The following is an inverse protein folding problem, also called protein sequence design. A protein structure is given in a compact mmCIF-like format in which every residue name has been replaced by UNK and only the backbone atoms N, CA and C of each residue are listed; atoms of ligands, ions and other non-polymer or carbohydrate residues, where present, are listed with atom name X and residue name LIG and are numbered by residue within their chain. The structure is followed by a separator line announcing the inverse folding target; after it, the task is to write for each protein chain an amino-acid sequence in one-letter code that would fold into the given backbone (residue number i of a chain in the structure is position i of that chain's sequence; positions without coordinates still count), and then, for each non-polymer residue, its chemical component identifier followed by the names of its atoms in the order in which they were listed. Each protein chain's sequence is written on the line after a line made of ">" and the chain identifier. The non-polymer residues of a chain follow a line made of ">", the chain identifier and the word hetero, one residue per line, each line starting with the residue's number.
data_IF_445063003400
#
_entry.id   IF_445063003400
#
_cell.length_a   1.000
_cell.length_b   1.000
_cell.length_c   1.000
_cell.angle_alpha   90.00
_cell.angle_beta   90.00
_cell.angle_gamma   90.00
#
_symmetry.space_group_name_H-M   'P 1'
#
loop_
_entity.id
_entity.type
_entity.pdbx_description
1 polymer ?
#
# COMPACT_ATOMS: atom_id res chain seq x y z
N UNK A 1 -16.19 -28.82 -0.11
CA UNK A 1 -17.78 -28.61 0.55
C UNK A 1 -16.64 -27.90 1.34
N UNK A 2 -17.69 -26.44 2.00
CA UNK A 2 -17.68 -26.09 3.35
C UNK A 2 -18.17 -26.50 4.44
N UNK A 3 -17.64 -26.28 5.95
CA UNK A 3 -18.17 -26.41 6.73
C UNK A 3 -19.42 -25.53 6.74
N UNK A 4 -20.83 -26.13 7.30
CA UNK A 4 -21.65 -25.34 7.79
C UNK A 4 -21.45 -24.32 8.65
N UNK A 5 -21.45 -22.95 8.31
CA UNK A 5 -21.99 -22.18 9.46
C UNK A 5 -20.26 -21.05 9.61
N UNK A 6 -19.44 -20.73 8.51
CA UNK A 6 -18.55 -19.71 8.40
C UNK A 6 -18.98 -19.25 6.80
N UNK A 7 -19.48 -17.87 6.59
CA UNK A 7 -19.95 -17.47 5.83
C UNK A 7 -18.41 -17.19 5.17
N UNK A 8 -18.78 -17.09 3.76
CA UNK A 8 -18.00 -16.90 2.92
C UNK A 8 -17.13 -15.17 3.38
N UNK A 9 -15.48 -15.55 2.90
CA UNK A 9 -15.06 -14.44 3.15
C UNK A 9 -15.53 -13.46 1.90
N UNK A 10 -15.67 -11.97 3.26
CA UNK A 10 -15.55 -11.08 1.92
C UNK A 10 -14.20 -10.61 1.36
N UNK A 11 -13.35 -10.24 0.10
CA UNK A 11 -12.56 -10.50 -0.34
C UNK A 11 -11.71 -9.01 0.72
N UNK A 12 -12.73 -7.89 0.35
CA UNK A 12 -12.10 -6.28 0.93
C UNK A 12 -11.89 -6.64 2.50
N UNK A 13 -12.35 -7.56 3.19
CA UNK A 13 -11.61 -7.84 4.58
C UNK A 13 -10.23 -8.69 4.78
N UNK A 14 -9.90 -9.29 3.68
CA UNK A 14 -8.84 -9.97 3.75
C UNK A 14 -7.20 -9.42 4.27
N UNK A 15 -7.36 -7.94 3.74
CA UNK A 15 -6.23 -7.55 3.96
C UNK A 15 -6.31 -6.46 5.48
N UNK A 16 -7.53 -6.40 5.93
CA UNK A 16 -7.55 -5.74 7.15
C UNK A 16 -8.12 -6.37 8.32
N UNK A 17 -8.44 -7.63 8.54
CA UNK A 17 -8.38 -8.68 9.38
C UNK A 17 -6.59 -8.98 9.97
N UNK A 18 -6.48 -8.78 11.13
CA UNK A 18 -5.41 -9.46 11.87
C UNK A 18 -5.39 -10.79 11.41
N UNK A 19 -4.06 -10.77 10.84
CA UNK A 19 -3.23 -12.49 10.32
C UNK A 19 -3.16 -13.23 11.81
N UNK A 20 -3.92 -14.25 12.11
CA UNK A 20 -2.88 -14.71 12.81
C UNK A 20 -1.52 -15.07 13.06
N UNK A 21 -0.98 -14.97 13.78
CA UNK A 21 0.84 -15.04 14.73
C UNK A 21 1.01 -16.60 13.65
N UNK A 22 1.81 -16.05 12.39
CA UNK A 22 2.29 -17.25 11.50
C UNK A 22 3.49 -17.54 12.44
N UNK A 23 3.49 -18.66 13.10
CA UNK A 23 4.58 -19.15 14.02
C UNK A 23 6.32 -19.60 12.86
N UNK A 24 5.96 -19.89 11.47
CA UNK A 24 6.75 -20.16 10.46
C UNK A 24 7.28 -19.28 9.58
N UNK A 25 6.84 -17.78 9.91
CA UNK A 25 7.56 -16.45 8.77
C UNK A 25 9.38 -17.13 9.53
N UNK A 26 9.86 -17.39 8.77
CA UNK A 26 10.66 -17.82 8.78
C UNK A 26 11.59 -16.01 8.72
N UNK A 27 12.25 -14.99 9.90
CA UNK A 27 12.31 -13.65 9.02
C UNK A 27 13.67 -13.81 8.21
N UNK A 28 13.05 -13.13 7.28
CA UNK A 28 13.91 -13.10 6.01
C UNK A 28 14.79 -11.65 6.58
N UNK A 29 16.23 -12.37 6.04
CA UNK A 29 17.09 -11.64 6.62
C UNK A 29 16.55 -10.12 6.34
N UNK A 30 17.27 -9.33 7.95
CA UNK A 30 16.64 -7.87 7.53
C UNK A 30 17.63 -7.09 6.77
N UNK A 31 16.78 -6.88 5.74
CA UNK A 31 17.55 -5.99 4.22
C UNK A 31 16.65 -4.46 4.26
N UNK A 32 17.78 -3.65 4.17
CA UNK A 32 17.53 -2.27 4.03
C UNK A 32 16.52 -2.05 2.99
N UNK A 33 15.26 -1.22 2.91
CA UNK A 33 14.24 -0.66 2.49
C UNK A 33 15.09 0.72 2.46
N UNK A 34 15.19 1.10 0.85
CA UNK A 34 15.14 2.33 0.18
C UNK A 34 14.43 2.71 -0.69
N UNK A 35 14.28 3.94 -0.79
CA UNK A 35 13.82 5.18 -1.78
C UNK A 35 12.45 5.37 -1.47
N UNK A 36 11.33 5.46 -2.52
CA UNK A 36 9.97 6.50 -1.66
C UNK A 36 8.61 5.90 -2.46
N UNK A 37 7.94 5.92 -1.88
CA UNK A 37 6.41 5.55 -2.52
C UNK A 37 5.57 6.28 -3.32
N UNK A 38 5.46 6.85 -4.50
CA UNK A 38 4.57 8.05 -4.67
C UNK A 38 3.19 7.35 -4.31
N UNK A 39 2.28 8.39 -3.97
CA UNK A 39 0.82 7.76 -3.94
C UNK A 39 0.05 9.32 -4.06
N UNK A 40 -1.07 8.77 -4.51
CA UNK A 40 -1.99 9.62 -5.04
C UNK A 40 -3.68 9.34 -4.73
N UNK A 41 -4.42 10.23 -4.10
CA UNK A 41 -5.88 9.71 -4.11
C UNK A 41 -6.22 9.98 -5.40
N UNK A 42 -6.56 9.19 -5.89
CA UNK A 42 -7.63 9.22 -7.33
C UNK A 42 -8.63 9.99 -7.08
N UNK A 43 -9.76 9.17 -6.09
CA UNK A 43 -11.11 9.57 -5.97
C UNK A 43 -11.29 9.48 -3.98
N UNK A 44 -12.07 10.10 -3.74
CA UNK A 44 -12.99 10.01 -2.46
C UNK A 44 -14.26 10.13 -2.49
N UNK A 45 -15.34 9.28 -2.49
CA UNK A 45 -16.25 9.07 -2.44
C UNK A 45 -17.20 8.57 -1.19
N UNK A 46 -18.11 9.21 -0.60
CA UNK A 46 -19.50 8.53 -0.69
C UNK A 46 -19.90 6.60 -0.86
N UNK A 47 -20.41 6.34 -0.15
CA UNK A 47 -20.15 4.93 0.12
C UNK A 47 -21.08 4.18 0.95
N UNK A 48 -22.68 4.67 0.96
CA UNK A 48 -23.86 4.35 1.89
C UNK A 48 -23.56 5.23 3.64
N UNK A 49 -23.21 4.63 4.42
CA UNK A 49 -22.65 5.21 5.83
C UNK A 49 -20.99 5.20 5.85
N UNK A 50 -19.92 5.14 4.63
CA UNK A 50 -18.80 4.98 4.88
C UNK A 50 -18.12 5.95 3.26
N UNK A 51 -16.81 5.80 3.33
CA UNK A 51 -16.18 6.44 2.31
C UNK A 51 -15.36 5.56 1.51
N UNK A 52 -15.24 5.56 0.13
CA UNK A 52 -14.51 4.94 -0.67
C UNK A 52 -13.37 5.45 -1.19
N UNK A 53 -12.26 5.76 -0.81
CA UNK A 53 -11.28 6.29 -1.64
C UNK A 53 -10.27 4.72 -2.32
N UNK A 54 -9.61 5.37 -4.06
CA UNK A 54 -9.55 5.00 -4.51
C UNK A 54 -7.82 5.80 -4.37
N UNK A 55 -7.11 4.51 -4.22
CA UNK A 55 -5.19 5.42 -3.96
C UNK A 55 -4.25 4.23 -4.92
N UNK A 56 -3.64 5.37 -5.60
CA UNK A 56 -2.48 5.52 -6.71
C UNK A 56 -1.55 5.15 -6.00
N UNK A 57 -0.57 3.54 -5.92
CA UNK A 57 0.80 3.33 -5.53
C UNK A 57 1.59 3.16 -6.26
N UNK A 58 2.88 3.66 -6.52
CA UNK A 58 4.34 3.78 -7.15
C UNK A 58 4.97 3.02 -6.23
N UNK A 59 5.05 1.24 -6.74
CA UNK A 59 6.17 0.19 -5.90
C UNK A 59 7.01 0.35 -7.23
N UNK A 60 7.40 0.84 -7.98
CA UNK A 60 8.54 0.77 -8.69
C UNK A 60 10.05 1.54 -8.45
N UNK A 61 9.67 2.49 -7.35
CA UNK A 61 11.00 3.45 -6.40
C UNK A 61 11.03 2.97 -5.37
N UNK A 62 10.87 1.91 -4.62
CA UNK A 62 10.80 0.89 -3.75
C UNK A 62 11.96 -0.32 -3.59
N UNK A 63 13.34 0.08 -2.79
CA UNK A 63 14.21 -0.97 -3.33
C UNK A 63 14.33 -1.26 -1.52
N UNK A 64 15.31 -2.49 -1.93
CA UNK A 64 15.55 -3.52 -1.09
C UNK A 64 17.12 -3.64 -1.50
N UNK A 65 17.84 -3.94 -0.61
CA UNK A 65 19.43 -4.39 -0.49
C UNK A 65 19.44 -5.70 -1.26
N UNK A 66 20.53 -5.96 -1.70
CA UNK A 66 20.67 -7.66 -2.53
C UNK A 66 22.10 -8.23 -1.96
N UNK A 67 22.37 -9.13 -2.07
CA UNK A 67 23.83 -9.48 -1.74
C UNK A 67 24.18 -9.90 -0.37
N UNK A 68 25.03 -10.64 0.03
CA UNK A 68 25.83 -11.01 1.03
C UNK A 68 26.42 -9.25 1.70
N UNK A 69 26.96 -8.77 0.63
CA UNK A 69 27.37 -7.19 1.41
C UNK A 69 26.17 -6.47 1.65
N UNK A 70 25.21 -6.65 1.11
CA UNK A 70 23.90 -5.52 0.93
C UNK A 70 24.60 -3.90 0.39
N UNK A 71 25.17 -4.23 -0.81
CA UNK A 71 25.79 -2.80 -1.59
C UNK A 71 24.69 -2.78 -2.63
N UNK A 72 24.47 -3.48 -3.22
CA UNK A 72 23.58 -3.52 -4.34
C UNK A 72 22.04 -3.36 -4.37
N UNK A 73 21.23 -2.66 -4.93
CA UNK A 73 19.69 -2.54 -4.71
C UNK A 73 18.71 -3.07 -5.35
N UNK A 74 17.96 -3.77 -5.24
CA UNK A 74 17.03 -4.03 -6.67
C UNK A 74 15.97 -3.58 -5.90
N UNK A 75 14.47 -3.29 -7.09
CA UNK A 75 13.25 -2.77 -6.79
C UNK A 75 12.61 -3.69 -6.03
N UNK A 76 11.76 -3.26 -5.14
CA UNK A 76 10.94 -4.82 -4.22
C UNK A 76 9.76 -5.14 -5.48
N UNK A 77 9.67 -4.39 -6.65
CA UNK A 77 8.91 -5.65 -7.69
C UNK A 77 9.99 -6.68 -8.88
N UNK A 78 11.44 -6.25 -8.64
CA UNK A 78 12.06 -7.22 -9.33
C UNK A 78 12.82 -8.70 -8.33
N UNK A 79 12.61 -10.05 -9.13
CA UNK A 79 13.60 -10.80 -8.23
C UNK A 79 15.03 -10.17 -8.06
N UNK A 80 15.18 -10.83 -6.83
CA UNK A 80 16.44 -10.66 -6.01
C UNK A 80 17.74 -11.24 -6.50
N UNK A 81 17.29 -12.49 -7.30
CA UNK A 81 18.35 -12.90 -8.00
C UNK A 81 18.88 -13.06 -9.40
N UNK A 82 17.73 -11.76 -9.86
CA UNK A 82 18.04 -11.56 -11.57
C UNK A 82 18.03 -9.86 -12.07
N UNK A 83 17.22 -9.52 -11.06
CA UNK A 83 16.77 -8.22 -10.72
C UNK A 83 15.88 -7.73 -12.18
N UNK A 84 14.91 -8.91 -12.67
CA UNK A 84 14.30 -8.63 -13.32
C UNK A 84 13.05 -8.19 -12.70
N UNK A 85 12.46 -7.31 -13.43
CA UNK A 85 10.67 -7.13 -12.78
C UNK A 85 9.86 -8.37 -13.19
N UNK A 86 9.19 -8.10 -11.77
CA UNK A 86 8.06 -9.65 -11.61
C UNK A 86 6.42 -8.78 -11.33
N UNK A 87 6.33 -8.14 -12.70
CA UNK A 87 4.73 -7.61 -12.60
C UNK A 87 3.84 -8.85 -11.83
N UNK A 88 4.11 -10.15 -11.89
CA UNK A 88 3.08 -11.18 -11.18
C UNK A 88 2.47 -10.92 -10.08
N UNK A 89 1.56 -10.28 -10.07
CA UNK A 89 0.36 -10.55 -8.76
C UNK A 89 -0.88 -10.89 -9.70
N UNK A 90 -1.57 -11.70 -8.86
CA UNK A 90 -3.08 -11.81 -9.33
C UNK A 90 -3.89 -11.11 -10.12
N UNK A 91 -3.45 -10.17 -10.60
CA UNK A 91 -4.29 -9.39 -11.06
C UNK A 91 -3.64 -8.14 -11.96
N UNK A 92 -4.51 -7.64 -13.06
CA UNK A 92 -4.27 -6.63 -13.37
C UNK A 92 -3.81 -5.27 -12.94
N UNK A 93 -3.58 -5.15 -11.60
CA UNK A 93 -3.59 -4.70 -10.96
C UNK A 93 -1.78 -3.97 -9.97
N UNK A 94 -0.58 -4.38 -11.04
CA UNK A 94 0.48 -3.71 -10.91
C UNK A 94 1.14 -3.50 -12.35
N UNK A 95 0.33 -3.34 -13.30
CA UNK A 95 0.94 -2.89 -14.86
C UNK A 95 1.63 -1.70 -14.49
N UNK A 96 3.55 -1.89 -14.78
CA UNK A 96 3.82 -0.47 -15.21
C UNK A 96 4.48 -0.38 -13.47
N UNK A 97 4.25 -1.07 -12.40
CA UNK A 97 4.85 -1.06 -11.27
C UNK A 97 4.06 0.30 -10.54
N UNK A 98 2.65 0.09 -10.81
CA UNK A 98 1.75 0.86 -10.27
C UNK A 98 0.52 0.19 -9.95
N UNK A 99 0.12 -0.16 -8.01
CA UNK A 99 -0.85 -0.73 -7.93
C UNK A 99 -1.52 0.47 -7.18
N UNK A 100 -3.04 -0.53 -7.19
CA UNK A 100 -4.03 0.27 -7.12
C UNK A 100 -4.79 -0.10 -5.80
N UNK A 101 -5.69 0.51 -4.78
CA UNK A 101 -6.07 0.00 -3.92
C UNK A 101 -7.41 1.15 -3.78
N UNK A 102 -8.28 0.02 -3.42
CA UNK A 102 -9.63 0.56 -3.17
C UNK A 102 -10.14 0.75 -1.62
N UNK A 103 -9.73 1.70 -0.77
CA UNK A 103 -10.24 1.65 0.58
C UNK A 103 -11.36 2.37 1.12
N UNK A 104 -12.16 1.28 2.02
CA UNK A 104 -13.14 1.59 2.77
C UNK A 104 -12.66 2.46 4.34
N UNK A 105 -13.59 3.01 4.28
CA UNK A 105 -13.71 4.07 5.66
C UNK A 105 -14.98 3.99 6.47
N UNK A 106 -15.21 4.44 7.69
CA UNK A 106 -15.89 4.58 8.33
C UNK A 106 -15.47 5.49 10.00
N UNK A 107 -16.25 6.25 9.95
CA UNK A 107 -16.21 7.01 11.26
C UNK A 107 -17.26 6.87 12.60
N UNK A 108 -18.06 5.63 11.96
CA UNK A 108 -19.12 5.12 12.89
C UNK A 108 -18.93 3.64 13.38
N UNK A 109 -17.33 3.14 13.29
CA UNK A 109 -17.07 1.96 14.28
C UNK A 109 -17.01 1.94 15.69
N UNK A 110 -16.38 0.94 16.01
CA UNK A 110 -16.73 1.32 17.64
C UNK A 110 -15.76 1.81 18.11
N UNK A 111 -15.87 2.92 18.62
CA UNK A 111 -14.53 3.98 19.22
C UNK A 111 -14.09 3.01 20.09
N UNK A 112 -12.19 2.34 19.79
CA UNK A 112 -11.03 2.50 20.29
C UNK A 112 -9.97 3.34 21.29
N UNK A 113 -10.21 3.15 22.46
CA UNK A 113 -9.60 3.92 23.65
C UNK A 113 -8.19 4.10 22.91
N UNK A 114 -7.79 5.61 22.86
CA UNK A 114 -6.70 5.81 21.97
C UNK A 114 -5.83 6.16 23.20
N UNK A 115 -4.80 5.47 23.51
CA UNK A 115 -3.94 5.93 24.75
C UNK A 115 -2.99 7.52 24.29
N UNK A 116 -2.51 7.76 23.27
CA UNK A 116 -2.24 9.08 22.47
C UNK A 116 -3.82 9.17 21.51
N UNK A 117 -3.67 10.79 21.91
CA UNK A 117 -4.85 11.83 21.13
C UNK A 117 -3.92 11.86 20.24
N UNK A 118 -4.43 12.30 18.66
CA UNK A 118 -3.99 13.00 17.78
C UNK A 118 -3.51 14.40 18.45
N UNK A 119 -2.85 14.43 18.02
CA UNK A 119 -1.98 16.12 18.78
C UNK A 119 -2.70 16.85 17.75
N UNK A 120 -3.18 18.12 18.16
CA UNK A 120 -3.74 19.64 17.97
C UNK A 120 -2.89 20.10 16.80
N UNK A 121 -3.68 20.54 15.79
CA UNK A 121 -3.14 21.25 14.55
C UNK A 121 -2.41 20.39 13.57
N UNK A 122 -1.95 21.45 12.47
CA UNK A 122 -1.65 20.78 11.09
C UNK A 122 -0.79 19.44 11.17
N UNK A 123 -0.90 18.70 10.62
CA UNK A 123 -0.22 17.27 10.69
C UNK A 123 0.74 17.30 9.89
N UNK A 124 1.78 18.37 9.30
CA UNK A 124 3.18 19.20 8.29
C UNK A 124 4.16 18.69 9.46
N UNK A 125 5.47 18.35 8.91
CA UNK A 125 6.79 18.09 9.32
C UNK A 125 7.64 16.99 8.05
N UNK A 126 8.60 16.70 8.84
CA UNK A 126 9.65 15.91 8.39
C UNK A 126 9.72 14.82 8.96
N UNK A 127 8.51 13.76 9.63
CA UNK A 127 8.62 12.57 10.06
C UNK A 127 8.06 11.71 9.02
N UNK A 128 8.46 10.35 8.93
CA UNK A 128 7.88 9.55 7.90
C UNK A 128 6.56 8.91 8.40
N UNK A 129 6.60 9.09 9.84
CA UNK A 129 5.06 8.70 10.40
C UNK A 129 4.41 9.77 11.43
N UNK A 130 3.41 9.57 11.89
CA UNK A 130 2.80 10.11 13.02
C UNK A 130 3.01 9.51 14.46
N UNK A 131 3.44 10.37 15.17
CA UNK A 131 4.02 10.35 16.56
C UNK A 131 2.48 10.02 17.66
N UNK A 132 1.38 9.56 17.50
CA UNK A 132 0.06 9.27 17.80
C UNK A 132 -0.82 9.35 16.71
N UNK A 133 -2.08 8.38 17.28
CA UNK A 133 -3.49 8.50 16.86
C UNK A 133 -3.88 9.85 15.86
N UNK A 134 -3.33 9.47 14.43
CA UNK A 134 -4.17 10.66 13.62
C UNK A 134 -5.73 10.49 13.20
N UNK A 135 -6.18 9.36 12.97
CA UNK A 135 -7.09 8.24 12.93
C UNK A 135 -8.21 8.70 13.20
N UNK A 136 -8.72 8.91 14.71
CA UNK A 136 -9.28 8.90 15.85
C UNK A 136 -10.56 8.66 15.97
N UNK A 137 -12.02 8.34 15.50
CA UNK A 137 -13.17 7.68 15.50
C UNK A 137 -13.00 6.83 13.77
N UNK A 138 -12.01 7.37 12.94
CA UNK A 138 -12.00 6.38 11.61
C UNK A 138 -11.37 5.20 11.72
N UNK A 139 -11.92 4.10 11.24
CA UNK A 139 -11.40 2.88 11.19
C UNK A 139 -11.51 2.95 9.24
N UNK A 140 -10.68 1.60 9.11
CA UNK A 140 -10.44 0.85 7.29
C UNK A 140 -11.38 -0.23 7.52
N UNK A 141 -12.74 -0.55 6.98
CA UNK A 141 -13.38 -1.17 7.30
C UNK A 141 -14.03 -2.38 5.87
N UNK A 142 -12.64 -1.86 4.93
CA UNK A 142 -12.66 -2.68 3.63
C UNK A 142 -11.43 -2.07 2.78
N UNK A 143 -10.25 -2.70 2.50
CA UNK A 143 -9.83 -2.93 0.93
C UNK A 143 -9.59 -4.00 0.42
N UNK A 144 -9.11 -3.54 -1.08
CA UNK A 144 -8.99 -4.99 -2.11
C UNK A 144 -8.33 -4.08 -3.32
N UNK A 145 -7.20 -4.52 -4.02
CA UNK A 145 -6.78 -4.27 -4.66
C UNK A 145 -7.60 -5.05 -6.44
N UNK A 146 -8.33 -5.60 -5.91
CA UNK A 146 -9.04 -6.21 -7.26
C UNK A 146 -10.37 -6.15 -7.37
N UNK A 147 -11.06 -7.29 -6.27
CA UNK A 147 -12.13 -7.44 -6.39
C UNK A 147 -12.89 -7.27 -4.95
N UNK A 148 -14.12 -6.97 -4.58
CA UNK A 148 -14.94 -6.76 -3.93
C UNK A 148 -16.18 -7.51 -3.72
N UNK A 149 -16.65 -8.25 -2.20
CA UNK A 149 -17.65 -8.78 -2.44
C UNK A 149 -17.41 -10.37 -2.06
N UNK A 150 -17.88 -11.47 -2.23
CA UNK A 150 -18.06 -12.78 -1.97
C UNK A 150 -17.78 -13.42 -3.34
N UNK A 151 -17.30 -14.46 -3.02
CA UNK A 151 -17.18 -15.97 -4.13
C UNK A 151 -18.70 -15.17 -4.85
N UNK A 152 -19.82 -15.57 -4.54
CA UNK A 152 -20.79 -16.09 -5.48
C UNK A 152 -21.01 -14.45 -6.04
N UNK A 153 -20.86 -13.21 -5.42
CA UNK A 153 -21.19 -12.09 -5.95
C UNK A 153 -19.70 -10.76 -5.28
N UNK A 154 -19.63 -11.02 -7.02
CA UNK A 154 -17.71 -9.91 -7.10
C UNK A 154 -18.00 -8.76 -7.63
N UNK A 155 -17.67 -7.88 -7.51
CA UNK A 155 -17.58 -6.51 -8.22
C UNK A 155 -15.90 -6.26 -8.30
N UNK A 156 -15.38 -6.39 -10.02
CA UNK A 156 -14.36 -5.79 -10.11
C UNK A 156 -14.30 -4.12 -10.04
N UNK A 157 -13.29 -3.42 -8.67
CA UNK A 157 -13.43 -2.17 -8.30
C UNK A 157 -11.70 -1.64 -8.55
N UNK A 158 -11.09 -2.11 -9.30
CA UNK A 158 -9.97 -2.01 -9.97
C UNK A 158 -10.29 -2.10 -11.75
N UNK A 159 -10.92 -1.34 -12.45
CA UNK A 159 -10.80 -1.30 -13.32
C UNK A 159 -9.50 -0.90 -14.58
N UNK A 160 -9.51 -1.15 -15.89
CA UNK A 160 -8.16 -1.18 -16.89
C UNK A 160 -8.83 0.51 -16.64
N UNK A 161 -9.57 1.53 -16.90
CA UNK A 161 -9.37 2.50 -16.64
C UNK A 161 -9.08 3.68 -15.36
N UNK A 162 -9.18 2.72 -14.21
CA UNK A 162 -8.69 3.27 -12.92
C UNK A 162 -6.99 2.89 -12.96
N UNK A 163 -6.80 1.71 -13.47
CA UNK A 163 -5.50 1.70 -13.43
C UNK A 163 -4.76 2.33 -14.26
N UNK A 164 -4.92 2.86 -15.51
CA UNK A 164 -4.74 3.81 -16.45
C UNK A 164 -4.53 5.11 -15.35
N UNK A 165 -5.67 5.71 -15.08
CA UNK A 165 -5.60 6.91 -14.37
C UNK A 165 -5.01 6.83 -13.47
N UNK A 166 -4.63 6.24 -12.87
CA UNK A 166 -3.29 5.58 -12.08
C UNK A 166 -1.64 5.56 -12.59
N UNK A 167 -1.90 5.22 -13.23
CA UNK A 167 -0.64 5.45 -14.03
C UNK A 167 -0.20 6.58 -14.50
N UNK A 168 -1.32 7.14 -14.95
CA UNK A 168 -1.00 8.73 -15.12
C UNK A 168 -0.83 9.60 -14.15
N UNK A 169 -1.12 9.17 -13.12
CA UNK A 169 -0.94 10.36 -11.81
C UNK A 169 0.40 10.57 -11.33
N UNK A 170 1.15 9.21 -11.45
CA UNK A 170 2.51 8.59 -10.95
C UNK A 170 3.54 9.84 -11.66
N UNK A 171 4.14 10.13 -10.90
CA UNK A 171 5.38 11.80 -11.03
C UNK A 171 5.97 11.29 -12.07
N UNK A 172 6.77 9.97 -12.23
CA UNK A 172 7.85 9.30 -13.80
C UNK A 172 6.39 8.70 -14.44
N UNK A 173 6.90 8.79 -15.59
CA UNK A 173 6.49 7.65 -17.20
C UNK A 173 6.88 6.80 -17.13
N UNK A 174 5.81 6.18 -17.82
CA UNK A 174 6.08 4.61 -17.84
C UNK A 174 7.66 3.93 -17.87
N UNK A 175 8.21 4.38 -19.06
CA UNK A 175 10.14 4.26 -19.40
C UNK A 175 10.73 4.60 -18.59
N UNK A 176 10.89 5.36 -17.50
CA UNK A 176 10.94 5.67 -16.46
C UNK A 176 10.99 4.49 -15.16
N UNK A 177 9.37 4.47 -15.02
CA UNK A 177 9.08 3.33 -13.98
C UNK A 177 9.86 2.09 -14.83
N UNK A 178 9.96 1.64 -16.04
CA UNK A 178 10.01 0.39 -16.05
C UNK A 178 11.89 0.11 -15.86
N UNK A 179 12.54 1.62 -16.03
CA UNK A 179 14.15 1.77 -15.85
C UNK A 179 14.85 1.20 -14.17
N UNK A 180 13.08 2.09 -13.29
CA UNK A 180 13.39 1.85 -11.90
C UNK A 180 12.89 0.28 -11.64
N UNK A 181 11.82 -0.31 -12.02
CA UNK A 181 11.70 -1.54 -11.99
C UNK A 181 12.85 -2.70 -12.16
N UNK A 182 13.67 -2.11 -13.04
CA UNK A 182 14.60 -3.69 -13.47
C UNK A 182 15.54 -3.05 -13.70
N UNK A 183 16.73 -4.18 -12.76
CA UNK A 183 18.09 -4.21 -13.04
C UNK A 183 18.71 -4.05 -11.37
N UNK A 184 19.88 -4.08 -11.21
CA UNK A 184 20.48 -4.30 -10.07
C UNK A 184 20.93 -2.68 -10.18
N UNK A 185 20.73 -1.39 -9.23
CA UNK A 185 21.49 -0.17 -9.06
C UNK A 185 22.67 -0.43 -7.74
N UNK A 186 23.35 0.58 -7.95
CA UNK A 186 24.19 0.81 -7.20
C UNK A 186 23.42 1.73 -5.72
N UNK A 187 22.88 2.52 -6.17
CA UNK A 187 22.20 3.21 -5.15
C UNK A 187 20.45 3.24 -5.68
N UNK A 188 19.59 3.53 -4.63
CA UNK A 188 18.75 3.57 -4.49
C UNK A 188 17.87 5.05 -5.10
N UNK A 189 16.94 5.09 -5.31
CA UNK A 189 16.50 6.52 -6.49
C UNK A 189 16.39 7.59 -5.35
N UNK A 190 16.58 8.78 -5.87
CA UNK A 190 17.01 9.69 -4.79
C UNK A 190 15.61 10.29 -4.36
N UNK A 191 14.87 10.69 -3.25
CA UNK A 191 14.01 11.39 -2.40
C UNK A 191 14.36 12.06 -1.82
N UNK A 192 12.96 13.56 -2.30
CA UNK A 192 13.28 14.07 -0.98
C UNK A 192 12.11 13.56 1.05
N UNK A 193 12.38 14.57 1.24
CA UNK A 193 11.13 14.35 2.50
C UNK A 193 9.75 13.67 2.04
N UNK A 194 9.43 13.20 3.58
CA UNK A 194 7.72 12.70 3.26
C UNK A 194 7.19 13.78 2.67
N UNK A 195 5.87 13.62 1.91
CA UNK A 195 4.83 14.52 1.56
C UNK A 195 3.82 14.15 1.99
N UNK A 196 2.47 14.62 2.53
CA UNK A 196 2.41 15.27 3.88
C UNK A 196 3.95 14.15 5.03
N UNK A 197 4.55 15.60 5.29
CA UNK A 197 5.39 14.60 6.16
C UNK A 197 4.49 14.94 7.80
N UNK A 198 5.17 14.26 8.69
CA UNK A 198 4.37 14.38 10.24
C UNK A 198 5.42 15.01 10.89
N UNK A 199 4.72 15.68 11.77
CA UNK A 199 5.33 16.82 13.51
C UNK A 199 6.55 15.83 13.49
N UNK A 200 7.70 16.61 14.14
CA UNK A 200 8.66 16.23 14.83
C UNK A 200 8.31 15.77 16.74
N UNK A 201 7.14 16.59 16.66
CA UNK A 201 7.03 16.69 18.17
C UNK A 201 5.58 16.40 18.66
N UNK A 202 4.71 15.81 19.54
CA UNK A 202 3.39 15.56 20.03
C UNK A 202 3.32 16.79 20.84
N UNK A 203 2.71 18.11 20.67
CA UNK A 203 2.53 18.94 21.61
C UNK A 203 1.11 19.18 22.27
#
# INVERSE_FOLDING_TARGET
>A
MGSPGNPDPLFQLVDVRPSPPTSNVEHEDNRRVAGYQPTHVLSLEPHGASYRATVCLGLYSVYRTVGDTQDRYVSALADPATGRAMYTGSGKAREGGVDVWVVELTNRGPQVAVESPAPDGPQIGTRPAPMGDVFGNWSITGRSSGVWGTIESTEDVVTPEIQKQCAAAMPDDAATREAMANGFHQKPPPHGDAIPGWPATVK
#
